data_IF_904404430825
#
_entry.id   IF_904404430825
#
_cell.length_a   1.000
_cell.length_b   1.000
_cell.length_c   1.000
_cell.angle_alpha   90.00
_cell.angle_beta   90.00
_cell.angle_gamma   90.00
#
_symmetry.space_group_name_H-M   'P 1'
#
loop_
_entity.id
_entity.type
_entity.pdbx_description
1 polymer ?
#
# COMPACT_ATOMS: atom_id res chain seq x y z
N UNK A 1 -5.08 -8.30 14.52
CA UNK A 1 -6.39 -9.30 14.81
C UNK A 1 -5.68 -10.66 14.26
N UNK A 2 -6.11 -11.61 15.35
CA UNK A 2 -5.72 -13.04 15.05
C UNK A 2 -5.95 -13.18 13.93
N UNK A 3 -5.88 -14.81 13.04
CA UNK A 3 -6.49 -15.19 11.99
C UNK A 3 -7.83 -14.84 11.94
N UNK A 4 -8.38 -14.40 10.94
CA UNK A 4 -9.84 -14.42 10.50
C UNK A 4 -10.68 -16.00 9.57
N UNK A 5 -11.87 -15.69 10.44
CA UNK A 5 -12.58 -17.26 10.12
C UNK A 5 -12.84 -16.85 8.30
N UNK A 6 -12.67 -17.78 7.68
CA UNK A 6 -13.73 -17.73 6.44
C UNK A 6 -14.87 -17.23 6.42
N UNK A 7 -15.84 -17.31 7.43
CA UNK A 7 -16.67 -16.59 6.81
C UNK A 7 -16.61 -15.07 7.38
N UNK A 8 -15.85 -14.65 8.44
CA UNK A 8 -15.26 -12.94 8.52
C UNK A 8 -14.91 -12.73 7.35
N UNK A 9 -14.06 -13.70 6.75
CA UNK A 9 -13.09 -12.77 5.78
C UNK A 9 -13.68 -12.90 4.09
N UNK A 10 -14.88 -13.78 3.85
CA UNK A 10 -15.68 -13.76 3.24
C UNK A 10 -16.79 -12.28 3.47
N UNK A 11 -16.93 -11.93 4.06
CA UNK A 11 -17.61 -10.56 5.12
C UNK A 11 -16.80 -9.28 4.38
N UNK A 12 -15.19 -9.37 4.91
CA UNK A 12 -14.59 -8.56 4.26
C UNK A 12 -14.66 -8.50 2.68
N UNK A 13 -14.34 -9.08 2.03
CA UNK A 13 -14.18 -9.75 0.52
C UNK A 13 -15.74 -9.03 0.20
N UNK A 14 -16.78 -8.95 0.33
CA UNK A 14 -17.81 -8.70 -0.37
C UNK A 14 -18.45 -7.07 0.13
N UNK A 15 -17.96 -6.77 1.29
CA UNK A 15 -17.65 -5.81 2.09
C UNK A 15 -16.47 -4.63 1.39
N UNK A 16 -15.63 -5.07 0.43
CA UNK A 16 -14.82 -4.78 -0.33
C UNK A 16 -15.33 -4.49 -1.54
N UNK A 17 -16.58 -4.70 -2.17
CA UNK A 17 -16.88 -4.35 -3.87
C UNK A 17 -18.00 -3.46 -3.36
N UNK A 18 -18.26 -2.40 -4.34
CA UNK A 18 -18.91 -1.79 -4.79
C UNK A 18 -20.12 -1.55 -4.87
N UNK A 19 -21.19 -1.36 -4.38
CA UNK A 19 -22.75 -1.84 -4.46
C UNK A 19 -23.56 -2.15 -6.04
N UNK A 20 -22.62 -1.03 -6.63
CA UNK A 20 -22.95 -1.79 -8.37
C UNK A 20 -22.22 -2.88 -8.77
N UNK A 21 -20.91 -3.13 -8.38
CA UNK A 21 -20.57 -4.17 -8.97
C UNK A 21 -20.81 -5.51 -7.83
N UNK A 22 -21.74 -5.36 -6.79
CA UNK A 22 -22.37 -6.34 -6.19
C UNK A 22 -23.66 -6.76 -6.56
N UNK A 23 -24.07 -6.29 -7.17
CA UNK A 23 -25.85 -6.29 -7.40
C UNK A 23 -25.03 -7.05 -9.02
N UNK A 24 -23.99 -6.43 -9.85
CA UNK A 24 -23.58 -7.46 -11.08
C UNK A 24 -23.41 -8.82 -10.49
N UNK A 25 -22.28 -9.06 -9.67
CA UNK A 25 -22.05 -10.48 -9.03
C UNK A 25 -23.41 -11.40 -8.28
N UNK A 26 -24.15 -10.77 -7.77
CA UNK A 26 -25.63 -10.90 -7.73
C UNK A 26 -26.32 -11.48 -8.79
N UNK A 27 -26.59 -10.90 -10.04
CA UNK A 27 -27.32 -10.62 -11.19
C UNK A 27 -26.11 -12.36 -11.55
N UNK A 28 -25.22 -12.17 -11.73
CA UNK A 28 -23.79 -13.31 -12.28
C UNK A 28 -24.58 -14.99 -11.20
N UNK A 29 -25.06 -14.71 -10.07
CA UNK A 29 -25.40 -16.15 -9.28
C UNK A 29 -26.59 -16.47 -9.08
N UNK A 30 -27.23 -15.45 -9.99
CA UNK A 30 -29.02 -15.91 -10.37
C UNK A 30 -29.92 -15.57 -8.73
N UNK A 31 -28.91 -14.49 -7.71
CA UNK A 31 -30.29 -14.10 -7.12
C UNK A 31 -30.00 -12.60 -7.07
N UNK A 32 -31.65 -12.40 -6.72
CA UNK A 32 -32.83 -11.88 -6.70
C UNK A 32 -32.00 -9.86 -6.68
N UNK A 33 -32.33 -9.41 -8.12
CA UNK A 33 -31.96 -7.81 -7.95
C UNK A 33 -32.01 -6.58 -7.33
N UNK A 34 -33.46 -7.39 -6.37
CA UNK A 34 -34.72 -6.06 -5.89
C UNK A 34 -34.22 -5.84 -4.53
N UNK A 35 -32.95 -6.55 -3.70
CA UNK A 35 -32.36 -5.79 -2.39
C UNK A 35 -31.38 -5.05 -2.29
N UNK A 36 -31.71 -4.46 -1.18
CA UNK A 36 -30.43 -3.89 -0.47
C UNK A 36 -28.88 -4.03 -0.59
N UNK A 37 -27.83 -3.14 -0.73
CA UNK A 37 -26.89 -3.68 -0.69
C UNK A 37 -26.60 -4.74 0.55
N UNK A 38 -26.85 -5.08 1.61
CA UNK A 38 -26.90 -5.64 2.57
C UNK A 38 -27.78 -6.85 2.65
N UNK A 39 -28.96 -6.92 1.96
CA UNK A 39 -29.30 -8.06 1.55
C UNK A 39 -28.91 -9.14 0.63
N UNK A 40 -28.24 -8.64 -0.45
CA UNK A 40 -27.41 -9.00 -1.20
C UNK A 40 -26.05 -9.92 -0.47
N UNK A 41 -25.53 -9.05 0.32
CA UNK A 41 -24.20 -9.67 1.25
C UNK A 41 -24.89 -10.76 1.79
N UNK A 42 -25.79 -10.51 2.19
CA UNK A 42 -26.42 -11.69 3.59
C UNK A 42 -26.48 -12.95 2.80
N UNK A 43 -27.17 -12.94 1.61
CA UNK A 43 -27.92 -14.10 0.89
C UNK A 43 -26.45 -14.47 0.12
N UNK A 44 -25.29 -13.93 -0.36
CA UNK A 44 -23.67 -14.31 -0.51
C UNK A 44 -23.15 -15.12 0.56
N UNK A 45 -23.08 -14.66 1.92
CA UNK A 45 -22.69 -15.05 2.82
C UNK A 45 -23.51 -16.69 3.47
N UNK A 46 -24.55 -16.86 2.68
CA UNK A 46 -24.95 -17.82 3.01
C UNK A 46 -25.22 -18.73 2.15
N UNK A 47 -24.53 -18.78 1.02
CA UNK A 47 -24.03 -19.74 0.18
C UNK A 47 -22.93 -20.40 -0.20
N UNK A 48 -23.03 -21.64 -0.07
CA UNK A 48 -21.32 -22.68 0.46
C UNK A 48 -20.03 -22.49 -1.00
N UNK A 49 -21.24 -22.23 -1.94
CA UNK A 49 -20.12 -22.47 -3.25
C UNK A 49 -19.30 -21.18 -3.69
N UNK A 50 -19.37 -20.17 -2.44
CA UNK A 50 -19.48 -18.37 -3.61
C UNK A 50 -17.71 -18.22 -3.39
N UNK A 51 -16.78 -18.49 -2.61
CA UNK A 51 -15.51 -18.10 -2.32
C UNK A 51 -14.88 -17.92 -3.44
N UNK A 52 -14.64 -18.90 -3.88
CA UNK A 52 -13.89 -18.60 -5.45
C UNK A 52 -14.65 -17.96 -6.77
N UNK A 53 -15.86 -18.16 -6.56
CA UNK A 53 -16.83 -17.14 -7.49
C UNK A 53 -16.21 -15.81 -7.37
N UNK A 54 -16.23 -15.60 -6.11
CA UNK A 54 -16.22 -13.69 -5.42
C UNK A 54 -14.48 -13.25 -5.70
N UNK A 55 -13.54 -14.30 -5.45
CA UNK A 55 -12.30 -14.19 -5.85
C UNK A 55 -12.18 -14.01 -7.20
N UNK A 56 -12.56 -14.85 -8.24
CA UNK A 56 -12.14 -14.59 -9.08
C UNK A 56 -13.09 -13.63 -9.79
N UNK A 57 -14.35 -13.23 -9.35
CA UNK A 57 -14.79 -11.58 -10.18
C UNK A 57 -14.01 -10.48 -9.78
N UNK A 58 -13.69 -11.14 -8.16
CA UNK A 58 -12.71 -9.54 -7.89
C UNK A 58 -11.19 -8.89 -8.60
N UNK A 59 -11.13 -10.45 -8.72
CA UNK A 59 -9.56 -10.43 -9.76
C UNK A 59 -9.89 -9.75 -11.33
N UNK A 60 -10.89 -10.55 -11.88
CA UNK A 60 -10.91 -9.87 -12.96
C UNK A 60 -11.37 -8.30 -12.94
N UNK A 61 -12.53 -7.58 -11.98
CA UNK A 61 -12.60 -6.18 -11.63
C UNK A 61 -11.80 -5.75 -11.33
N UNK A 62 -10.68 -5.87 -11.08
CA UNK A 62 -9.44 -5.16 -10.34
C UNK A 62 -8.73 -5.51 -11.79
N UNK A 63 -8.11 -6.21 -12.80
CA UNK A 63 -7.62 -6.64 -13.51
C UNK A 63 -8.09 -5.11 -15.14
N UNK A 64 -9.69 -5.00 -14.77
CA UNK A 64 -10.37 -3.92 -15.81
C UNK A 64 -9.91 -2.63 -15.44
N UNK A 65 -9.63 -2.42 -14.07
CA UNK A 65 -8.71 -1.07 -13.40
C UNK A 65 -7.17 -0.87 -13.99
N UNK A 66 -6.97 -1.65 -14.30
CA UNK A 66 -5.47 -2.04 -14.58
C UNK A 66 -5.52 -1.67 -15.91
N UNK A 67 -6.32 -2.16 -16.80
CA UNK A 67 -6.64 -2.03 -18.34
C UNK A 67 -7.19 -0.59 -18.22
N UNK A 68 -8.08 0.24 -17.30
CA UNK A 68 -8.36 1.42 -17.72
C UNK A 68 -7.07 2.04 -17.54
N UNK A 69 -6.17 2.18 -16.69
CA UNK A 69 -5.17 2.97 -16.31
C UNK A 69 -3.96 3.11 -17.58
N UNK A 70 -3.80 1.42 -17.95
CA UNK A 70 -3.13 1.09 -19.70
C UNK A 70 -3.39 1.78 -19.93
N UNK A 71 -4.41 2.15 -20.55
CA UNK A 71 -5.01 3.45 -21.49
C UNK A 71 -5.17 4.34 -21.45
N UNK A 72 -4.31 5.29 -20.56
CA UNK A 72 -3.93 6.51 -20.50
C UNK A 72 -2.31 6.49 -20.55
N UNK A 73 -1.47 5.52 -19.95
CA UNK A 73 0.09 5.49 -20.16
C UNK A 73 0.15 3.78 -19.97
N UNK A 74 0.92 3.28 -20.95
CA UNK A 74 1.45 1.66 -20.85
C UNK A 74 2.48 1.53 -19.77
N UNK A 75 2.74 0.51 -19.21
CA UNK A 75 3.72 0.00 -17.96
C UNK A 75 4.82 0.46 -18.72
N UNK A 76 5.36 0.19 -19.75
CA UNK A 76 6.76 0.45 -20.33
C UNK A 76 7.15 2.08 -20.59
N UNK A 77 6.28 2.75 -21.11
CA UNK A 77 6.26 4.36 -21.15
C UNK A 77 6.06 4.97 -19.62
N UNK A 78 5.39 3.96 -18.68
CA UNK A 78 5.38 4.56 -17.04
C UNK A 78 6.92 4.13 -16.46
N UNK A 79 7.44 3.41 -16.73
CA UNK A 79 8.76 3.11 -16.26
C UNK A 79 9.70 4.08 -16.76
N UNK A 80 9.64 4.49 -17.87
CA UNK A 80 10.91 4.95 -18.80
C UNK A 80 10.28 6.44 -18.08
N UNK A 81 8.95 7.11 -17.71
CA UNK A 81 9.22 8.56 -17.30
C UNK A 81 9.40 8.27 -15.88
N UNK A 82 9.60 7.00 -15.27
CA UNK A 82 9.59 6.73 -13.47
C UNK A 82 11.53 7.07 -13.18
N UNK A 83 12.15 6.72 -14.91
CA UNK A 83 13.61 6.14 -14.28
C UNK A 83 13.95 7.97 -15.30
N UNK A 84 13.65 8.74 -15.42
CA UNK A 84 13.75 10.23 -15.93
C UNK A 84 13.68 10.80 -14.24
N UNK A 85 13.43 10.57 -13.26
CA UNK A 85 13.98 11.00 -12.02
C UNK A 85 15.13 10.92 -11.47
N UNK A 86 16.22 12.05 -11.75
CA UNK A 86 17.73 11.68 -11.22
C UNK A 86 17.94 11.89 -9.38
N UNK A 87 17.01 12.63 -8.82
CA UNK A 87 17.14 13.10 -8.15
C UNK A 87 16.07 13.29 -6.86
N UNK A 88 15.91 12.32 -5.24
CA UNK A 88 14.88 12.37 -4.41
C UNK A 88 15.50 13.00 -2.83
N UNK A 89 14.92 14.12 -3.00
CA UNK A 89 15.16 14.34 -2.22
C UNK A 89 13.93 15.60 -1.55
N UNK A 90 12.69 15.56 -0.41
CA UNK A 90 11.62 15.27 -0.05
C UNK A 90 11.56 16.99 0.13
N UNK A 91 12.83 17.82 0.51
CA UNK A 91 12.48 19.20 0.61
C UNK A 91 12.05 19.58 1.46
N UNK A 92 10.68 18.98 1.96
CA UNK A 92 9.87 19.27 3.11
C UNK A 92 8.98 17.21 3.47
N UNK A 93 8.76 17.73 4.42
CA UNK A 93 7.63 17.01 5.10
C UNK A 93 6.27 16.40 3.95
N UNK A 94 6.44 15.15 4.02
CA UNK A 94 4.97 14.58 3.33
C UNK A 94 3.83 15.33 3.72
N UNK A 95 3.33 16.09 3.28
CA UNK A 95 1.80 16.50 3.43
C UNK A 95 2.25 17.87 4.47
N UNK A 96 3.21 18.02 4.48
CA UNK A 96 3.22 19.86 5.18
C UNK A 96 3.75 21.02 4.52
N UNK A 97 3.31 21.05 3.26
CA UNK A 97 4.11 21.99 1.97
C UNK A 97 3.41 22.88 2.66
N UNK A 98 2.12 23.20 2.66
CA UNK A 98 0.60 23.97 2.97
C UNK A 98 1.69 25.14 4.54
N UNK A 99 2.06 23.94 5.16
CA UNK A 99 2.32 24.58 6.67
C UNK A 99 3.65 25.31 6.77
N UNK A 100 4.74 24.77 5.92
CA UNK A 100 6.23 25.39 5.14
C UNK A 100 5.26 26.79 4.79
N UNK A 101 5.01 26.92 3.40
CA UNK A 101 4.39 28.00 3.15
C UNK A 101 4.32 29.05 4.49
N UNK A 102 2.89 28.62 4.97
CA UNK A 102 2.27 29.75 6.11
C UNK A 102 3.50 29.74 7.36
N UNK A 103 4.38 29.38 7.80
CA UNK A 103 5.25 29.18 8.44
C UNK A 103 6.68 29.88 7.78
N UNK A 104 7.05 29.51 6.79
CA UNK A 104 8.24 30.62 6.43
C UNK A 104 8.09 31.62 5.60
N UNK A 105 7.21 31.47 4.85
CA UNK A 105 7.00 33.01 4.12
C UNK A 105 6.09 34.22 4.57
N UNK A 106 4.79 33.53 4.76
CA UNK A 106 3.36 34.12 4.71
C UNK A 106 3.33 34.55 5.89
N UNK A 107 3.79 34.47 7.06
CA UNK A 107 3.35 35.05 8.12
C UNK A 107 4.93 35.78 8.69
N UNK A 108 6.18 35.56 7.88
CA UNK A 108 7.50 35.71 7.78
C UNK A 108 7.66 37.19 7.57
N UNK A 109 7.24 37.09 6.45
CA UNK A 109 8.13 37.79 5.48
C UNK A 109 6.83 39.02 5.23
N UNK A 110 7.15 39.90 5.29
CA UNK A 110 6.45 41.42 5.73
C UNK A 110 6.63 42.08 3.96
N UNK A 111 7.43 42.56 3.40
CA UNK A 111 7.89 43.50 2.43
C UNK A 111 7.25 42.28 1.31
N UNK A 112 6.75 42.66 -0.12
CA UNK A 112 6.14 42.39 -0.93
C UNK A 112 7.56 41.76 -2.12
N UNK A 113 8.57 42.53 -2.24
CA UNK A 113 9.43 42.02 -2.67
C UNK A 113 10.36 41.49 -1.93
N UNK A 114 11.49 41.33 -0.99
CA UNK A 114 10.83 40.19 -0.22
C UNK A 114 11.20 39.09 -0.27
N UNK A 115 9.57 39.36 -0.18
CA UNK A 115 8.38 38.01 -0.55
C UNK A 115 8.62 37.01 -2.00
N UNK A 116 9.02 37.89 -2.85
CA UNK A 116 9.06 37.70 -4.29
C UNK A 116 10.70 37.03 -4.43
N UNK A 117 11.02 37.89 -3.86
CA UNK A 117 12.64 36.96 -4.01
C UNK A 117 13.01 35.84 -3.46
N UNK A 118 12.14 35.55 -1.96
CA UNK A 118 12.65 34.39 -1.66
C UNK A 118 11.84 33.29 -2.03
N UNK A 119 10.73 33.83 -2.74
CA UNK A 119 9.78 32.09 -3.25
C UNK A 119 10.79 32.25 -4.84
N UNK A 120 11.23 32.64 -5.29
CA UNK A 120 12.02 32.50 -6.28
C UNK A 120 13.37 31.61 -6.22
N UNK A 121 14.07 31.92 -5.41
CA UNK A 121 15.54 31.34 -4.75
C UNK A 121 15.35 30.36 -4.44
N UNK A 122 13.96 29.73 -3.69
CA UNK A 122 14.34 28.89 -2.89
C UNK A 122 12.49 27.79 -2.67
N UNK A 123 11.42 28.39 -2.34
CA UNK A 123 10.11 27.96 -2.28
C UNK A 123 10.18 26.96 -3.70
N UNK A 124 10.17 27.89 -5.03
CA UNK A 124 10.26 26.87 -6.54
C UNK A 124 10.63 25.67 -6.06
N UNK A 125 12.04 25.59 -6.20
CA UNK A 125 12.90 24.43 -5.79
C UNK A 125 11.86 23.36 -4.94
N UNK A 126 11.94 23.88 -3.83
CA UNK A 126 11.12 23.40 -2.45
C UNK A 126 9.72 22.26 -3.33
N UNK A 127 8.87 23.21 -3.94
CA UNK A 127 7.75 22.80 -4.22
C UNK A 127 7.92 21.27 -5.63
N UNK A 128 8.88 22.35 -6.60
CA UNK A 128 9.47 20.93 -7.49
C UNK A 128 9.80 19.95 -7.01
N UNK A 129 10.78 19.97 -6.23
CA UNK A 129 11.40 18.66 -5.13
C UNK A 129 9.94 17.75 -4.67
N UNK A 130 9.41 18.80 -3.95
CA UNK A 130 8.17 17.61 -3.18
C UNK A 130 7.35 16.89 -4.15
N UNK A 131 7.20 17.83 -5.60
CA UNK A 131 6.23 17.22 -6.38
C UNK A 131 6.41 15.72 -6.77
N UNK A 132 7.92 15.92 -7.44
CA UNK A 132 8.44 15.00 -8.13
C UNK A 132 8.17 13.59 -7.23
N UNK A 133 8.63 14.05 -5.79
CA UNK A 133 8.95 12.77 -5.26
C UNK A 133 7.90 12.20 -4.61
N UNK A 134 6.58 12.87 -4.52
CA UNK A 134 5.25 12.50 -4.12
C UNK A 134 4.58 11.78 -5.69
N UNK A 135 4.98 12.35 -6.87
CA UNK A 135 4.64 11.51 -7.75
C UNK A 135 5.22 10.27 -8.34
N UNK A 136 6.87 10.33 -8.06
CA UNK A 136 7.30 9.18 -8.16
C UNK A 136 7.04 7.79 -7.17
N UNK A 137 6.70 8.26 -5.83
CA UNK A 137 6.01 7.67 -4.81
C UNK A 137 4.92 7.06 -5.22
N UNK A 138 3.98 8.04 -6.11
CA UNK A 138 2.42 7.18 -6.30
C UNK A 138 3.18 6.47 -7.19
N UNK A 139 3.53 6.39 -7.85
CA UNK A 139 3.44 5.51 -9.56
C UNK A 139 4.41 4.38 -9.45
N UNK A 140 5.40 4.32 -8.26
CA UNK A 140 6.18 3.28 -7.93
C UNK A 140 5.01 2.53 -7.49
N UNK A 141 4.49 2.81 -6.50
CA UNK A 141 3.69 2.60 -5.85
C UNK A 141 2.72 1.64 -6.48
N UNK A 142 1.93 2.23 -7.41
CA UNK A 142 0.84 1.81 -8.14
C UNK A 142 1.27 0.35 -8.65
N UNK A 143 2.64 0.40 -9.37
CA UNK A 143 2.94 -0.18 -10.30
C UNK A 143 2.97 -1.65 -9.55
N UNK A 144 3.56 -1.54 -8.32
CA UNK A 144 4.12 -2.45 -7.56
C UNK A 144 2.96 -3.35 -7.14
N UNK A 145 1.51 -2.51 -5.99
CA UNK A 145 0.38 -2.66 -5.71
C UNK A 145 -0.34 -4.10 -6.59
N UNK A 146 -0.38 -2.92 -8.13
CA UNK A 146 -0.81 -3.64 -9.36
C UNK A 146 -0.17 -5.53 -9.65
N UNK A 147 1.21 -5.17 -9.80
CA UNK A 147 1.41 -6.29 -9.64
C UNK A 147 1.29 -7.38 -8.57
N UNK A 148 1.36 -7.11 -7.34
CA UNK A 148 0.84 -7.78 -6.39
C UNK A 148 -0.45 -8.15 -6.29
N UNK A 149 -1.06 -7.45 -6.61
CA UNK A 149 -2.74 -7.71 -7.11
C UNK A 149 -3.21 -8.82 -7.95
N UNK A 150 -1.54 -8.73 -8.82
CA UNK A 150 -1.76 -9.74 -9.77
C UNK A 150 -1.61 -11.58 -9.69
N UNK A 151 -0.78 -11.31 -8.83
CA UNK A 151 -0.45 -12.70 -7.91
C UNK A 151 -1.47 -13.74 -8.03
N UNK A 152 -1.26 -15.13 -7.61
CA UNK A 152 -2.83 -15.59 -7.86
C UNK A 152 -2.92 -16.19 -6.46
N UNK A 153 -1.71 -16.43 -6.23
CA UNK A 153 -2.44 -16.45 -4.22
C UNK A 153 -2.75 -15.05 -3.71
N UNK A 154 -2.97 -14.00 -4.17
CA UNK A 154 -4.18 -12.74 -3.94
C UNK A 154 -5.14 -12.12 -4.31
N UNK A 155 -5.93 -11.83 -3.39
CA UNK A 155 -7.29 -11.21 -4.23
C UNK A 155 -7.23 -9.75 -3.60
N UNK A 156 -7.29 -8.47 -4.60
CA UNK A 156 -7.29 -7.49 -4.46
C UNK A 156 -8.60 -6.91 -3.70
N UNK A 157 -9.05 -5.83 -3.20
CA UNK A 157 -9.85 -5.20 -2.43
C UNK A 157 -10.48 -4.21 -3.97
N UNK A 158 -11.85 -4.00 -4.13
CA UNK A 158 -12.28 -3.21 -5.04
C UNK A 158 -12.94 -2.17 -4.84
N UNK A 159 -13.10 -1.64 -3.77
CA UNK A 159 -13.11 -0.30 -2.77
C UNK A 159 -12.15 -0.10 -1.74
N UNK A 160 -11.19 0.98 -1.03
CA UNK A 160 -11.07 1.45 0.23
C UNK A 160 -11.85 0.77 1.52
N UNK A 161 -10.91 0.00 1.73
CA UNK A 161 -11.66 -0.51 3.43
C UNK A 161 -10.33 -0.15 4.46
N UNK A 162 -10.55 0.41 5.03
CA UNK A 162 -9.67 0.93 6.29
C UNK A 162 -8.69 -0.40 7.10
N UNK A 163 -7.39 -0.40 6.54
CA UNK A 163 -6.48 -1.66 6.89
C UNK A 163 -6.86 -2.41 5.91
N UNK A 164 -7.61 -2.82 4.82
CA UNK A 164 -7.20 -3.60 4.01
C UNK A 164 -7.08 -2.94 2.52
N UNK A 165 -6.12 -3.75 2.12
CA UNK A 165 -5.72 -3.00 0.94
C UNK A 165 -5.60 -4.91 0.05
N UNK A 166 -5.61 -5.94 0.53
CA UNK A 166 -5.73 -7.43 -0.18
C UNK A 166 -5.77 -8.57 0.42
N UNK A 167 -6.54 -9.29 0.19
CA UNK A 167 -6.59 -10.76 0.77
C UNK A 167 -5.16 -11.74 0.54
N UNK A 168 -4.34 -11.86 1.10
CA UNK A 168 -3.38 -13.04 0.60
C UNK A 168 -3.42 -14.09 1.48
N UNK A 169 -2.96 -15.49 0.56
CA UNK A 169 -3.48 -16.71 1.38
C UNK A 169 -5.02 -16.26 2.63
N UNK A 170 -6.18 -15.87 1.59
CA UNK A 170 -7.25 -16.19 2.62
C UNK A 170 -7.53 -15.19 3.89
N UNK A 171 -5.91 -14.15 4.09
CA UNK A 171 -6.26 -13.16 5.16
C UNK A 171 -6.01 -11.72 4.70
N UNK A 172 -6.86 -10.84 5.15
CA UNK A 172 -6.59 -9.40 5.19
C UNK A 172 -5.18 -8.94 5.67
N UNK A 173 -4.86 -8.33 4.10
CA UNK A 173 -3.44 -7.25 4.61
C UNK A 173 -3.91 -5.46 4.26
N UNK A 174 -3.26 -4.90 5.10
CA UNK A 174 -2.91 -3.82 4.64
C UNK A 174 -1.56 -3.49 4.21
N UNK A 175 -1.42 -3.28 2.87
CA UNK A 175 -0.05 -3.17 1.93
C UNK A 175 0.66 -1.85 2.49
N UNK A 176 2.27 -1.91 2.78
CA UNK A 176 2.72 -1.12 3.02
C UNK A 176 4.22 -1.13 2.12
N UNK A 177 4.22 -0.37 0.76
CA UNK A 177 5.71 -0.40 0.58
C UNK A 177 6.15 1.05 1.11
N UNK A 178 7.68 0.39 1.18
CA UNK A 178 8.62 1.96 2.32
C UNK A 178 9.69 1.06 2.03
N UNK A 179 10.43 2.28 2.56
CA UNK A 179 12.21 1.95 2.70
C UNK A 179 12.83 1.30 4.09
N UNK A 180 13.48 0.85 3.90
CA UNK A 180 13.83 0.30 5.69
C UNK A 180 14.13 2.08 6.31
N UNK A 181 13.53 1.95 8.07
CA UNK A 181 13.56 3.29 9.01
C UNK A 181 15.06 3.56 9.07
N UNK A 182 15.23 4.74 8.61
CA UNK A 182 16.82 5.71 9.19
C UNK A 182 17.52 5.06 10.66
N UNK A 183 16.33 4.96 11.69
CA UNK A 183 16.57 4.50 12.95
C UNK A 183 16.92 2.62 12.95
N UNK A 184 16.67 2.23 12.07
CA UNK A 184 16.75 0.66 12.08
C UNK A 184 17.98 0.27 11.24
N UNK A 185 18.51 -0.87 12.77
CA UNK A 185 20.10 -1.35 11.81
C UNK A 185 19.50 -2.54 10.48
N UNK A 186 20.11 -2.46 9.27
CA UNK A 186 20.57 -3.34 7.97
C UNK A 186 20.12 -4.42 8.22
N UNK A 187 21.34 -5.19 9.17
CA UNK A 187 21.80 -6.40 9.61
C UNK A 187 20.72 -7.06 10.19
N UNK A 188 20.01 -6.68 11.45
CA UNK A 188 19.02 -7.11 11.84
C UNK A 188 17.59 -7.04 10.86
N UNK A 189 17.49 -5.99 10.04
CA UNK A 189 16.39 -6.71 9.03
C UNK A 189 16.38 -7.96 8.45
N UNK A 190 17.40 -8.54 7.85
CA UNK A 190 17.86 -9.73 7.08
C UNK A 190 17.99 -10.59 7.93
N UNK A 191 18.45 -10.28 9.61
CA UNK A 191 18.34 -11.35 10.44
C UNK A 191 17.27 -11.69 10.74
N UNK A 192 16.33 -10.82 11.24
CA UNK A 192 15.01 -10.93 11.48
C UNK A 192 14.23 -10.51 10.99
N UNK A 193 13.42 -10.40 9.91
CA UNK A 193 12.11 -9.76 9.80
C UNK A 193 10.92 -9.47 10.61
N UNK A 194 10.81 -10.13 11.17
CA UNK A 194 9.97 -10.24 12.51
C UNK A 194 10.16 -9.15 13.44
N UNK A 195 10.89 -9.39 13.58
CA UNK A 195 11.69 -8.24 14.74
C UNK A 195 11.75 -6.44 13.98
N UNK A 196 11.97 -6.56 12.91
CA UNK A 196 11.53 -5.43 11.84
C UNK A 196 10.00 -4.64 11.67
N UNK A 197 9.05 -6.21 11.98
CA UNK A 197 7.61 -5.71 11.73
C UNK A 197 7.29 -5.08 12.78
N UNK A 198 7.42 -6.16 13.95
CA UNK A 198 6.89 -5.47 15.70
C UNK A 198 7.74 -3.62 16.03
N UNK A 199 8.87 -3.81 15.78
CA UNK A 199 9.53 -2.37 15.58
C UNK A 199 9.00 -1.35 14.61
N UNK A 200 8.43 -1.69 13.28
CA UNK A 200 7.76 -0.70 12.76
C UNK A 200 5.85 -0.11 13.30
N UNK A 201 5.68 -1.33 13.92
CA UNK A 201 4.86 -0.99 14.54
C UNK A 201 4.30 -0.23 15.67
N UNK A 202 5.43 -0.46 16.68
CA UNK A 202 5.76 -0.04 17.98
C UNK A 202 6.08 1.81 17.27
N UNK A 203 6.72 1.95 16.30
CA UNK A 203 7.04 3.39 15.85
C UNK A 203 6.42 4.03 15.28
N UNK A 204 5.21 3.83 14.56
CA UNK A 204 4.43 4.19 14.06
C UNK A 204 4.26 5.62 14.58
N UNK A 205 3.70 6.82 13.63
CA UNK A 205 3.19 7.71 13.82
C UNK A 205 1.41 8.13 14.24
N UNK A 206 1.34 8.34 15.57
CA UNK A 206 0.17 8.65 16.32
C UNK A 206 -1.09 8.50 15.50
N UNK A 207 -1.06 9.37 14.66
CA UNK A 207 -2.12 10.14 13.56
C UNK A 207 -2.29 8.84 12.68
N UNK A 208 -1.68 8.02 12.13
CA UNK A 208 -1.35 6.79 10.96
C UNK A 208 -1.69 5.45 12.06
N UNK A 209 -1.59 5.59 13.44
CA UNK A 209 -2.02 4.31 13.88
C UNK A 209 -2.84 3.18 13.26
N UNK A 210 -2.08 1.82 13.01
CA UNK A 210 -3.24 0.58 12.94
C UNK A 210 -2.41 -0.34 13.20
N UNK A 211 -3.32 -1.14 14.07
CA UNK A 211 -3.47 -2.80 14.58
C UNK A 211 -3.96 -3.72 13.73
N UNK A 212 -4.02 -3.16 12.09
CA UNK A 212 -4.51 -4.29 11.24
C UNK A 212 -3.24 -4.91 10.69
N UNK A 213 -3.67 -6.07 10.32
CA UNK A 213 -2.80 -7.01 9.60
C UNK A 213 -1.62 -6.44 8.55
N UNK A 214 -0.59 -6.48 8.52
CA UNK A 214 0.26 -5.61 8.15
C UNK A 214 1.10 -6.80 6.87
N UNK A 215 1.44 -6.66 5.49
CA UNK A 215 2.78 -6.89 4.84
C UNK A 215 3.49 -5.82 4.01
N UNK A 216 4.82 -5.41 4.69
CA UNK A 216 5.24 -5.13 4.37
C UNK A 216 6.06 -5.46 3.56
N UNK A 217 6.33 -4.25 2.31
CA UNK A 217 7.39 -4.14 1.16
C UNK A 217 8.35 -3.53 1.69
N UNK A 218 9.57 -3.63 2.49
CA UNK A 218 10.94 -3.30 2.49
C UNK A 218 11.99 -3.10 1.36
N UNK A 219 11.89 -1.95 0.72
CA UNK A 219 13.08 -1.50 0.23
C UNK A 219 14.68 -1.36 0.52
N UNK A 220 15.53 -2.23 0.58
CA UNK A 220 16.58 -1.44 1.28
C UNK A 220 18.06 -1.77 0.24
N UNK A 221 18.72 -0.20 0.09
CA UNK A 221 20.11 -0.72 -0.72
C UNK A 221 20.86 -0.92 0.48
N UNK A 222 21.74 -2.29 0.95
CA UNK A 222 22.83 -2.37 1.75
C UNK A 222 24.18 -1.33 1.86
N UNK A 223 24.18 -1.13 0.44
CA UNK A 223 25.72 -0.12 0.44
C UNK A 223 25.18 1.28 1.06
N UNK A 224 24.21 1.58 0.47
CA UNK A 224 23.67 2.92 0.57
C UNK A 224 22.25 3.31 0.36
N UNK A 225 21.91 3.22 2.44
CA UNK A 225 20.25 3.23 1.59
C UNK A 225 19.17 4.16 1.63
N UNK A 226 20.42 5.38 1.76
CA UNK A 226 19.64 6.76 1.31
C UNK A 226 19.14 6.66 -0.04
N UNK A 227 20.05 5.78 -0.85
CA UNK A 227 19.23 5.24 -2.30
C UNK A 227 18.82 4.43 -2.79
N UNK A 228 17.92 3.38 -1.69
CA UNK A 228 16.65 2.91 -1.71
C UNK A 228 15.35 2.96 -2.80
N UNK A 229 15.51 4.00 -3.19
CA UNK A 229 14.78 4.98 -3.71
C UNK A 229 15.12 4.67 -5.28
N UNK A 230 16.25 4.34 -5.71
CA UNK A 230 16.21 3.78 -7.34
C UNK A 230 15.83 2.85 -7.00
N UNK A 231 16.05 1.67 -5.97
CA UNK A 231 15.56 0.33 -6.40
C UNK A 231 14.15 0.39 -6.10
N UNK A 232 13.16 0.91 -5.91
CA UNK A 232 11.91 1.05 -5.93
C UNK A 232 11.37 1.09 -7.61
N UNK A 233 12.07 1.88 -8.18
CA UNK A 233 12.07 1.51 -9.69
C UNK A 233 12.45 0.22 -10.58
N UNK A 234 13.43 -0.58 -10.02
CA UNK A 234 13.92 -1.54 -10.54
C UNK A 234 13.04 -2.66 -10.50
N UNK A 235 11.65 -2.47 -11.76
CA UNK A 235 10.63 -3.31 -11.85
C UNK A 235 10.94 -4.59 -11.95
N UNK A 236 11.97 -4.89 -12.84
CA UNK A 236 12.31 -6.12 -12.67
C UNK A 236 12.94 -6.93 -11.56
N UNK A 237 13.63 -6.38 -10.75
CA UNK A 237 14.11 -6.95 -9.34
C UNK A 237 13.16 -6.82 -8.63
N UNK A 238 12.09 -5.81 -8.23
CA UNK A 238 11.18 -5.63 -7.23
C UNK A 238 10.37 -6.83 -7.36
N UNK A 239 9.80 -7.35 -9.14
CA UNK A 239 8.79 -7.98 -9.22
C UNK A 239 9.17 -9.48 -9.14
N UNK A 240 10.04 -9.92 -9.54
CA UNK A 240 11.29 -11.12 -9.21
C UNK A 240 10.75 -11.55 -8.06
N UNK A 241 10.90 -10.45 -6.93
CA UNK A 241 11.40 -10.62 -5.27
C UNK A 241 9.61 -10.83 -4.87
N UNK A 242 8.65 -10.01 -5.65
CA UNK A 242 7.53 -9.97 -5.18
C UNK A 242 6.59 -11.40 -5.96
N UNK A 243 6.86 -12.09 -6.58
CA UNK A 243 6.80 -13.15 -6.94
C UNK A 243 7.34 -14.57 -6.41
N UNK A 244 8.74 -14.41 -6.00
CA UNK A 244 9.54 -15.52 -4.85
C UNK A 244 9.22 -15.37 -3.70
N UNK A 245 8.40 -14.26 -3.24
CA UNK A 245 7.67 -13.65 -1.93
C UNK A 245 6.53 -14.91 -1.97
N UNK A 246 5.33 -14.53 -2.76
CA UNK A 246 4.42 -14.72 -2.52
C UNK A 246 3.71 -16.42 -3.41
N UNK A 247 5.11 -16.86 -3.90
CA UNK A 247 5.03 -18.43 -4.30
C UNK A 247 5.36 -19.39 -3.35
N UNK A 248 6.31 -19.31 -2.45
CA UNK A 248 6.85 -19.49 -0.96
C UNK A 248 6.10 -19.58 0.22
N UNK A 249 5.76 -18.48 0.63
CA UNK A 249 5.08 -17.96 1.43
C UNK A 249 3.58 -18.42 1.84
N UNK A 250 2.86 -18.82 3.39
CA UNK A 250 1.70 -19.22 3.77
C UNK A 250 1.74 -18.32 4.60
N UNK A 251 0.44 -18.44 4.82
CA UNK A 251 -0.20 -16.86 6.08
C UNK A 251 -0.70 -18.23 6.98
N UNK A 252 0.59 -17.95 8.43
CA UNK A 252 -0.26 -18.91 9.49
C UNK A 252 -0.02 -18.20 10.84
N UNK A 253 -0.28 -19.50 12.00
CA UNK A 253 -0.56 -18.46 13.59
C UNK A 253 1.27 -18.11 13.88
N UNK A 254 2.20 -18.63 13.40
CA UNK A 254 3.59 -18.06 13.70
C UNK A 254 3.83 -16.89 13.27
N UNK A 255 3.00 -16.16 12.13
CA UNK A 255 3.00 -15.18 11.90
C UNK A 255 2.20 -13.62 12.70
N UNK A 256 1.79 -14.30 13.50
CA UNK A 256 1.45 -13.42 14.69
C UNK A 256 2.27 -12.50 15.18
N UNK A 257 2.19 -11.19 15.79
CA UNK A 257 3.28 -10.96 16.44
C UNK A 257 2.51 -10.12 17.26
N UNK A 258 3.24 -9.79 18.55
CA UNK A 258 2.85 -8.69 19.50
C UNK A 258 3.54 -7.31 19.80
N UNK A 259 3.15 -6.25 19.58
CA UNK A 259 3.65 -5.13 19.81
C UNK A 259 2.98 -4.14 20.84
N UNK A 260 3.59 -3.60 21.41
CA UNK A 260 3.51 -2.06 21.77
C UNK A 260 3.38 -0.73 21.57
N UNK A 261 2.16 -0.13 21.53
CA UNK A 261 2.10 1.10 21.12
C UNK A 261 1.54 1.90 22.09
N UNK A 262 1.96 2.95 22.72
CA UNK A 262 1.94 3.85 23.91
C UNK A 262 1.58 3.08 25.03
N UNK A 263 0.51 2.81 25.50
CA UNK A 263 0.24 2.14 27.02
C UNK A 263 -0.16 0.86 26.73
N UNK A 264 -0.64 0.23 25.53
CA UNK A 264 -1.35 -0.85 25.14
C UNK A 264 -0.54 -1.50 24.45
N UNK A 265 -0.98 -3.00 24.71
CA UNK A 265 -0.12 -4.33 23.84
C UNK A 265 -1.53 -4.57 22.81
N UNK A 266 -1.16 -4.78 21.66
CA UNK A 266 -1.88 -4.93 20.28
C UNK A 266 -1.14 -6.79 19.63
N UNK A 267 -2.48 -7.47 19.22
CA UNK A 267 -1.45 -8.51 18.16
C UNK A 267 -2.29 -8.28 16.93
N UNK A 268 -1.22 -8.79 15.39
CA UNK A 268 -1.61 -8.60 14.73
C UNK A 268 -0.83 -9.66 14.18
N UNK A 269 -1.27 -10.29 12.64
CA UNK A 269 -0.43 -11.15 11.69
C UNK A 269 0.33 -9.88 10.89
N UNK A 270 1.51 -10.07 10.76
CA UNK A 270 2.44 -9.47 9.68
C UNK A 270 3.70 -10.12 9.03
N UNK A 271 3.73 -9.87 7.72
CA UNK A 271 5.02 -10.67 6.85
C UNK A 271 5.72 -9.30 6.52
N UNK A 272 7.04 -9.73 6.09
CA UNK A 272 7.65 -9.00 5.79
C UNK A 272 8.76 -9.74 4.66
N UNK A 273 8.61 -8.65 3.48
CA UNK A 273 8.98 -8.87 2.22
C UNK A 273 10.16 -7.91 2.25
N UNK A 274 11.39 -8.48 2.81
CA UNK A 274 12.91 -7.49 2.03
C UNK A 274 13.18 -7.74 1.11
N UNK A 275 13.53 -6.41 0.16
CA UNK A 275 13.31 -6.61 -1.48
C UNK A 275 14.73 -5.59 -1.09
N UNK A 276 16.47 -6.48 -1.19
CA UNK A 276 17.29 -5.53 -1.38
C UNK A 276 18.51 -6.44 -2.10
N UNK A 277 19.63 -5.20 -2.77
CA UNK A 277 20.13 -5.01 -3.51
C UNK A 277 21.79 -4.87 -2.75
#
# INVERSE_FOLDING_TARGET
MPLLSRKEVLNLKLSSIPVDKLRELASNLEVDKRDTGADIVKRLLSCPATGKVIDDFMKLKYIKRIETRRSIISDSELKEELGKVKSFSWGVVQGQLDQKIQAEYVRKIVRYEDLLNSVKAKLHDDVTSYVICTWFNHWTTVLIEEHISTHHKVVPTLKNIKGIDIFFDGQPFDLKVTYLPRDYEPRYATESPKDLAIWMYENQGAQRFGADNRLFVVLLDKDNPEKSWELKRNFSLVFEKIDEFFNKEEVSENDEIIFTFGRKTYTAVSKVLIIAR
#
